data_IF_439562767110
#
_entry.id   IF_439562767110
#
_cell.length_a   1.000
_cell.length_b   1.000
_cell.length_c   1.000
_cell.angle_alpha   90.00
_cell.angle_beta   90.00
_cell.angle_gamma   90.00
#
_symmetry.space_group_name_H-M   'P 1'
#
loop_
_entity.id
_entity.type
_entity.pdbx_description
1 polymer ?
#
# COMPACT_ATOMS: atom_id res chain seq x y z
N UNK A 1 8.90 -10.91 -0.31
CA UNK A 1 9.33 -10.78 1.09
C UNK A 1 9.54 -9.13 0.83
N UNK A 2 8.73 -8.15 1.93
CA UNK A 2 8.00 -6.75 1.82
C UNK A 2 9.03 -5.74 3.02
N UNK A 3 9.88 -4.61 2.47
CA UNK A 3 10.51 -4.74 3.38
C UNK A 3 10.18 -2.97 3.59
N UNK A 4 10.17 -2.78 4.68
CA UNK A 4 9.47 -1.57 5.29
C UNK A 4 10.55 -0.32 5.54
N UNK A 5 11.13 0.11 4.84
CA UNK A 5 12.78 0.82 5.18
C UNK A 5 12.16 2.74 4.76
N UNK A 6 12.79 3.25 4.46
CA UNK A 6 12.88 4.99 4.62
C UNK A 6 11.70 5.02 2.66
N UNK A 7 12.65 3.67 1.82
CA UNK A 7 12.29 3.88 0.45
C UNK A 7 11.22 1.89 0.56
N UNK A 8 10.30 1.60 -0.10
CA UNK A 8 9.95 0.29 -0.03
C UNK A 8 10.17 -0.50 -1.19
N UNK A 9 10.43 -1.83 -0.36
CA UNK A 9 11.04 -2.84 -1.50
C UNK A 9 10.36 -4.58 -1.96
N UNK A 10 9.30 -4.60 -2.84
CA UNK A 10 8.63 -5.92 -2.71
C UNK A 10 9.41 -6.52 -3.66
N UNK A 11 10.23 -7.76 -2.91
CA UNK A 11 11.41 -8.96 -3.24
C UNK A 11 10.54 -10.28 -3.82
N UNK A 12 10.84 -10.84 -5.11
CA UNK A 12 10.42 -12.13 -5.06
C UNK A 12 11.17 -13.01 -5.75
N UNK A 13 11.09 -14.16 -5.95
CA UNK A 13 12.41 -15.10 -6.55
C UNK A 13 11.58 -15.93 -7.53
N UNK A 14 11.76 -16.21 -8.47
CA UNK A 14 11.63 -16.74 -9.51
C UNK A 14 12.37 -17.81 -10.20
N UNK A 15 11.86 -18.73 -10.88
CA UNK A 15 12.40 -20.14 -11.55
C UNK A 15 12.51 -19.64 -13.12
N UNK A 16 13.68 -19.47 -13.68
CA UNK A 16 14.06 -18.91 -14.91
C UNK A 16 13.38 -16.81 -14.58
N UNK A 17 14.40 -16.57 -15.81
CA UNK A 17 13.48 -14.95 -16.15
C UNK A 17 12.36 -14.79 -16.30
N UNK A 18 12.13 -13.53 -15.36
CA UNK A 18 10.51 -13.00 -15.63
C UNK A 18 10.98 -11.75 -15.51
N UNK A 19 10.62 -11.09 -16.52
CA UNK A 19 10.46 -9.46 -16.84
C UNK A 19 9.33 -8.69 -16.75
N UNK A 20 8.94 -7.72 -16.03
CA UNK A 20 8.06 -6.15 -16.57
C UNK A 20 8.74 -5.06 -16.80
N UNK A 21 9.40 -4.75 -17.75
CA UNK A 21 9.75 -3.39 -17.78
C UNK A 21 9.31 -2.14 -17.83
N UNK A 22 8.11 -2.64 -18.86
CA UNK A 22 6.65 -1.36 -18.82
C UNK A 22 5.91 -1.09 -17.84
N UNK A 23 6.07 -1.71 -16.56
CA UNK A 23 5.57 -1.59 -15.16
C UNK A 23 7.29 -1.23 -13.92
N UNK A 24 7.92 -0.59 -14.95
CA UNK A 24 9.14 -0.94 -13.85
C UNK A 24 9.51 -1.83 -12.57
N UNK A 25 9.53 -2.97 -13.29
CA UNK A 25 9.83 -4.01 -12.30
C UNK A 25 10.91 -4.60 -12.96
N UNK A 26 11.94 -4.12 -11.86
CA UNK A 26 13.17 -4.55 -11.72
C UNK A 26 13.34 -6.13 -11.88
N UNK A 27 14.37 -7.11 -12.69
CA UNK A 27 14.49 -8.16 -12.94
C UNK A 27 16.20 -8.63 -12.95
N UNK A 28 16.67 -9.23 -12.32
CA UNK A 28 18.21 -9.75 -12.45
C UNK A 28 18.22 -11.29 -11.35
N UNK A 29 19.82 -12.01 -11.94
CA UNK A 29 19.99 -13.17 -11.51
C UNK A 29 19.74 -13.00 -10.19
N UNK A 30 19.69 -14.20 -9.44
CA UNK A 30 19.83 -14.57 -8.12
C UNK A 30 20.97 -15.10 -7.67
N UNK A 31 21.31 -15.04 -6.68
CA UNK A 31 22.84 -15.37 -6.09
C UNK A 31 23.10 -16.76 -6.12
N UNK A 32 21.95 -17.77 -6.73
CA UNK A 32 21.47 -19.37 -6.41
C UNK A 32 21.49 -19.71 -7.93
N UNK A 33 22.31 -20.85 -8.35
CA UNK A 33 21.75 -21.36 -9.61
C UNK A 33 20.56 -21.37 -10.48
N UNK A 34 20.37 -20.84 -11.29
CA UNK A 34 19.01 -21.29 -11.86
C UNK A 34 18.07 -20.65 -11.52
N UNK A 35 18.53 -19.44 -10.47
CA UNK A 35 17.35 -18.60 -9.96
C UNK A 35 17.14 -16.85 -10.48
N UNK A 36 16.48 -16.62 -10.27
CA UNK A 36 16.08 -14.83 -10.60
C UNK A 36 15.45 -14.28 -9.64
N UNK A 37 15.52 -13.10 -9.56
CA UNK A 37 14.46 -11.96 -8.79
C UNK A 37 13.75 -10.94 -9.28
N UNK A 38 12.90 -10.59 -8.51
CA UNK A 38 11.86 -9.61 -9.38
C UNK A 38 12.16 -8.44 -7.84
N UNK A 39 11.86 -7.26 -8.36
CA UNK A 39 11.91 -6.49 -7.80
C UNK A 39 10.71 -4.89 -7.65
N UNK A 40 10.23 -5.04 -7.04
CA UNK A 40 9.16 -3.88 -7.20
C UNK A 40 9.91 -2.87 -5.84
N UNK A 41 9.98 -1.37 -6.59
CA UNK A 41 10.57 -0.14 -5.93
C UNK A 41 9.04 0.69 -6.10
N UNK A 42 9.75 1.48 -4.45
CA UNK A 42 8.50 2.75 -3.91
C UNK A 42 9.62 3.57 -3.71
N UNK A 43 9.35 4.54 -4.00
CA UNK A 43 10.53 5.34 -3.01
C UNK A 43 10.71 6.21 -2.40
N UNK A 44 9.03 6.52 -1.64
CA UNK A 44 9.37 7.00 -0.32
C UNK A 44 7.70 5.89 0.28
N UNK A 45 8.20 5.22 1.87
CA UNK A 45 7.40 4.21 2.14
C UNK A 45 7.49 4.68 3.70
N UNK A 46 8.77 4.46 4.14
CA UNK A 46 8.42 4.82 5.65
C UNK A 46 8.82 6.18 5.50
N UNK A 47 9.47 6.77 4.92
CA UNK A 47 9.86 8.46 4.92
C UNK A 47 8.39 9.41 4.88
N UNK A 48 7.58 8.70 4.31
CA UNK A 48 6.20 9.31 4.44
C UNK A 48 5.88 9.09 5.63
N UNK A 49 6.05 8.68 6.57
CA UNK A 49 5.35 8.59 7.95
C UNK A 49 6.27 10.05 8.80
N UNK A 50 7.59 9.44 8.40
CA UNK A 50 8.44 10.66 9.02
C UNK A 50 8.07 12.02 8.73
N UNK A 51 7.79 12.09 7.10
CA UNK A 51 7.53 13.43 6.73
C UNK A 51 6.06 14.07 7.26
N UNK A 52 5.11 13.11 7.39
CA UNK A 52 3.67 13.22 7.82
C UNK A 52 3.70 13.37 9.80
N UNK A 53 4.27 13.09 10.37
CA UNK A 53 4.73 13.19 11.52
C UNK A 53 4.88 14.47 11.97
N UNK A 54 6.37 15.08 10.86
CA UNK A 54 6.71 16.53 10.76
C UNK A 54 5.90 17.15 10.42
N UNK A 55 4.43 17.17 9.08
CA UNK A 55 4.17 18.08 9.30
C UNK A 55 2.50 18.00 9.34
N UNK A 56 2.23 17.53 10.54
CA UNK A 56 1.30 17.29 11.13
C UNK A 56 1.32 17.44 12.95
N UNK A 57 2.88 17.87 13.54
CA UNK A 57 3.22 18.14 14.54
C UNK A 57 3.14 17.29 15.42
N UNK A 58 3.04 16.03 14.96
CA UNK A 58 2.97 14.48 15.85
C UNK A 58 4.13 14.41 16.38
N UNK A 59 5.59 14.76 16.12
CA UNK A 59 6.64 14.65 15.60
C UNK A 59 7.17 13.55 15.63
N UNK A 60 6.46 11.95 16.24
CA UNK A 60 7.17 10.55 15.80
C UNK A 60 6.55 9.95 15.01
N UNK A 61 7.14 8.78 14.77
CA UNK A 61 6.04 8.22 13.50
C UNK A 61 5.04 7.26 14.92
N UNK A 62 5.88 6.23 16.18
CA UNK A 62 5.08 5.88 16.75
C UNK A 62 3.73 6.58 17.25
N UNK A 63 4.23 8.06 17.66
CA UNK A 63 2.76 9.27 17.65
C UNK A 63 2.16 9.63 16.60
N UNK A 64 1.95 9.67 15.13
CA UNK A 64 1.62 9.27 14.26
C UNK A 64 0.93 7.83 13.83
N UNK A 65 1.37 6.70 14.27
CA UNK A 65 0.59 5.63 14.10
C UNK A 65 -0.45 5.71 15.61
N UNK A 66 -0.26 5.98 16.65
CA UNK A 66 -1.15 6.39 17.70
C UNK A 66 -2.51 7.45 16.84
N UNK A 67 -1.81 8.33 16.30
CA UNK A 67 -3.26 8.97 15.84
C UNK A 67 -3.71 8.59 15.41
N UNK A 68 -3.30 7.97 13.90
CA UNK A 68 -3.53 7.27 13.11
C UNK A 68 -4.61 6.32 13.59
N UNK A 69 -4.97 5.37 14.67
CA UNK A 69 -5.37 4.44 14.98
C UNK A 69 -6.78 4.63 15.35
N UNK A 70 -6.83 6.08 16.17
CA UNK A 70 -7.55 7.11 16.93
C UNK A 70 -8.02 8.16 16.25
N UNK A 71 -7.88 7.94 14.97
CA UNK A 71 -8.76 8.97 13.83
C UNK A 71 -10.44 8.37 13.79
N UNK A 72 -11.03 9.47 13.87
CA UNK A 72 -12.48 9.37 13.32
C UNK A 72 -12.99 8.61 11.91
N UNK A 73 -13.48 7.23 12.58
CA UNK A 73 -14.29 6.42 11.26
C UNK A 73 -15.64 6.70 10.67
N UNK A 74 -16.18 7.89 11.41
CA UNK A 74 -17.08 8.75 10.57
C UNK A 74 -16.57 9.99 9.85
N UNK A 75 -15.28 10.03 9.73
CA UNK A 75 -15.26 11.55 8.66
C UNK A 75 -14.70 10.85 7.35
N UNK A 76 -15.16 11.68 6.45
CA UNK A 76 -15.24 11.51 5.06
C UNK A 76 -13.59 10.69 4.97
N UNK A 77 -12.99 10.24 3.66
CA UNK A 77 -11.94 9.62 3.35
C UNK A 77 -11.16 10.34 2.84
N UNK A 78 -10.33 10.50 3.51
CA UNK A 78 -8.62 11.51 2.46
C UNK A 78 -7.82 10.51 2.16
N UNK A 79 -7.18 10.71 0.72
CA UNK A 79 -6.83 10.30 -0.05
C UNK A 79 -5.01 10.59 -0.29
N UNK A 80 -4.16 9.65 0.19
CA UNK A 80 -3.18 10.38 0.03
C UNK A 80 -2.14 9.22 -1.16
N UNK A 81 -1.62 10.48 -2.04
CA UNK A 81 -0.75 9.68 -2.56
C UNK A 81 1.03 10.16 -2.37
N UNK A 82 1.80 8.86 -2.02
CA UNK A 82 2.82 8.91 -1.43
C UNK A 82 4.29 8.97 -2.03
N UNK A 83 3.90 9.92 -3.50
CA UNK A 83 5.13 10.43 -4.83
C UNK A 83 5.77 11.49 -4.58
N UNK A 84 6.17 11.78 -3.10
CA UNK A 84 7.20 12.49 -2.44
C UNK A 84 8.38 12.65 -3.31
N UNK A 85 8.85 11.72 -3.97
CA UNK A 85 10.49 11.86 -4.10
C UNK A 85 9.99 11.43 -6.10
N UNK A 86 9.00 11.53 -6.82
CA UNK A 86 8.21 10.59 -7.88
C UNK A 86 8.00 9.20 -7.59
N UNK A 87 8.10 8.72 -8.73
CA UNK A 87 7.77 7.22 -8.65
C UNK A 87 8.42 6.18 -9.25
N UNK A 88 8.64 4.89 -8.70
CA UNK A 88 9.13 3.80 -9.76
C UNK A 88 8.54 2.59 -9.77
N UNK A 89 8.03 2.16 -9.22
CA UNK A 89 6.96 1.28 -9.77
C UNK A 89 5.32 1.27 -9.25
N UNK A 90 4.76 1.54 -10.25
CA UNK A 90 4.62 0.96 -11.14
C UNK A 90 4.82 2.14 -12.54
N UNK A 91 4.81 3.04 -12.20
CA UNK A 91 4.86 4.35 -12.94
C UNK A 91 5.97 5.04 -13.77
N UNK A 92 7.15 4.43 -13.23
CA UNK A 92 8.05 5.10 -14.09
C UNK A 92 7.78 6.82 -14.00
N UNK A 93 7.27 6.97 -13.24
CA UNK A 93 7.10 9.18 -13.28
C UNK A 93 8.05 9.81 -12.53
N UNK A 94 9.34 9.94 -12.31
CA UNK A 94 9.97 10.96 -11.78
C UNK A 94 9.47 12.34 -11.44
N UNK A 95 8.58 13.16 -11.99
CA UNK A 95 7.59 14.23 -12.24
C UNK A 95 6.56 14.06 -11.11
N UNK A 96 6.05 12.63 -10.98
CA UNK A 96 4.83 12.55 -9.47
C UNK A 96 5.07 13.11 -8.33
N UNK A 97 4.25 13.30 -7.30
CA UNK A 97 4.47 14.17 -6.14
C UNK A 97 3.01 13.74 -5.31
N UNK A 98 3.52 14.15 -3.97
CA UNK A 98 2.59 13.68 -2.80
C UNK A 98 1.41 14.50 -2.91
N UNK A 99 0.08 13.82 -2.57
CA UNK A 99 -1.27 14.83 -2.41
C UNK A 99 -2.22 14.56 -1.83
N UNK A 100 -2.61 15.18 -1.16
CA UNK A 100 -3.95 14.97 -0.37
C UNK A 100 -4.82 15.18 -1.18
N UNK A 101 -5.86 14.28 -1.07
CA UNK A 101 -7.33 14.59 -1.69
C UNK A 101 -8.20 14.53 -1.21
N UNK A 102 -9.20 15.13 -0.94
CA UNK A 102 -10.22 14.80 0.16
C UNK A 102 -10.70 15.89 1.31
N UNK A 103 -10.22 16.50 1.60
CA UNK A 103 -9.84 17.72 2.72
C UNK A 103 -11.26 18.31 2.86
N UNK A 104 -11.57 18.29 4.08
CA UNK A 104 -12.66 19.06 4.29
C UNK A 104 -12.32 19.41 5.93
N UNK A 105 -13.40 20.39 6.58
CA UNK A 105 -13.07 21.00 7.64
C UNK A 105 -13.04 19.81 8.95
N UNK A 106 -13.35 18.61 8.73
CA UNK A 106 -14.17 17.57 9.38
C UNK A 106 -12.35 17.07 10.05
N UNK A 107 -11.48 17.28 8.67
CA UNK A 107 -10.08 16.29 9.08
C UNK A 107 -9.15 17.30 9.84
N UNK A 108 -8.45 16.14 10.70
CA UNK A 108 -7.32 17.04 11.60
C UNK A 108 -5.97 16.05 11.33
N UNK A 109 -4.94 16.00 12.00
CA UNK A 109 -3.96 15.57 12.19
C UNK A 109 -4.04 13.64 12.00
N UNK A 110 -5.24 13.35 12.77
CA UNK A 110 -5.43 11.64 13.56
C UNK A 110 -5.96 11.36 11.97
N UNK A 111 -6.66 11.85 10.75
CA UNK A 111 -7.47 11.57 9.62
C UNK A 111 -6.40 11.83 9.19
N UNK A 112 -5.38 12.95 8.59
CA UNK A 112 -4.13 13.05 7.86
C UNK A 112 -3.23 11.86 7.35
N UNK A 113 -2.85 11.15 9.49
CA UNK A 113 -1.72 9.91 9.49
C UNK A 113 -2.29 8.30 9.10
N UNK A 114 -3.82 8.58 9.26
CA UNK A 114 -4.14 7.31 8.45
C UNK A 114 -4.16 7.24 7.11
N UNK A 115 -4.71 8.38 6.59
CA UNK A 115 -4.49 8.48 4.74
C UNK A 115 -3.09 8.16 4.04
N UNK A 116 -1.93 8.60 5.35
CA UNK A 116 -0.72 8.24 4.36
C UNK A 116 -0.55 6.99 5.13
N UNK A 117 -0.59 6.12 5.79
CA UNK A 117 -0.23 5.08 6.32
C UNK A 117 -1.32 4.13 4.86
N UNK A 118 -2.56 4.37 4.90
CA UNK A 118 -3.48 3.57 3.75
C UNK A 118 -2.71 3.64 2.47
N UNK A 119 -2.54 4.74 1.92
CA UNK A 119 -1.74 5.79 0.83
C UNK A 119 -0.93 5.13 0.64
N UNK A 120 0.48 4.99 1.41
CA UNK A 120 1.72 4.14 1.08
C UNK A 120 1.51 2.57 1.32
N UNK A 121 0.23 1.92 2.23
CA UNK A 121 -0.36 0.43 2.08
C UNK A 121 -1.01 0.45 0.47
N UNK A 122 -1.23 1.03 -0.04
CA UNK A 122 -2.14 0.91 -1.45
C UNK A 122 -0.91 0.75 -2.47
N UNK A 123 -0.23 1.95 -2.55
CA UNK A 123 1.41 1.88 -3.49
C UNK A 123 2.22 0.52 -3.48
N UNK A 124 2.24 0.27 -1.91
CA UNK A 124 2.83 -0.84 -1.73
C UNK A 124 2.06 -1.99 -2.30
N UNK A 125 1.29 -1.98 -2.53
CA UNK A 125 0.20 -3.51 -2.99
C UNK A 125 -0.14 -2.98 -4.50
N UNK A 126 -0.12 -2.00 -4.75
CA UNK A 126 0.15 -2.02 -6.63
C UNK A 126 1.85 -2.33 -6.94
N UNK A 127 2.51 -2.49 -5.90
CA UNK A 127 3.87 -3.19 -6.58
C UNK A 127 3.98 -4.35 -6.17
N UNK A 128 3.35 -4.79 -5.26
CA UNK A 128 3.08 -6.30 -5.01
C UNK A 128 2.39 -6.91 -6.45
N UNK A 129 1.10 -6.25 -6.85
CA UNK A 129 0.10 -6.69 -7.98
C UNK A 129 1.00 -6.99 -9.26
N UNK A 130 1.86 -5.98 -9.53
CA UNK A 130 2.54 -5.84 -10.52
C UNK A 130 3.49 -6.94 -10.88
N UNK A 131 3.91 -7.05 -9.83
CA UNK A 131 5.19 -8.68 -9.25
C UNK A 131 4.55 -9.60 -9.95
N UNK A 132 3.38 -9.98 -9.55
CA UNK A 132 2.39 -10.91 -9.39
C UNK A 132 2.16 -11.52 -10.68
N UNK A 133 2.02 -10.13 -11.31
CA UNK A 133 1.30 -10.05 -12.92
C UNK A 133 2.38 -10.86 -13.32
N UNK A 134 3.88 -10.85 -13.18
CA UNK A 134 5.22 -11.42 -13.74
C UNK A 134 4.34 -13.60 -13.61
N UNK A 135 3.88 -13.92 -12.78
CA UNK A 135 3.71 -15.21 -13.05
C UNK A 135 4.20 -15.55 -11.31
N UNK A 136 4.73 -15.07 -10.44
CA UNK A 136 5.17 -15.28 -8.83
C UNK A 136 3.84 -15.12 -8.11
N UNK A 137 3.36 -15.86 -7.39
CA UNK A 137 2.35 -16.36 -6.58
C UNK A 137 2.47 -16.82 -5.05
N UNK A 138 2.67 -16.04 -4.49
CA UNK A 138 3.98 -16.30 -2.64
C UNK A 138 2.53 -16.79 -2.28
N UNK A 139 2.67 -18.06 -1.40
CA UNK A 139 1.91 -18.43 -0.22
C UNK A 139 1.54 -17.48 1.09
N UNK A 140 2.76 -16.98 1.24
CA UNK A 140 3.25 -15.79 2.26
C UNK A 140 4.19 -14.64 1.77
N UNK A 141 4.07 -13.47 2.39
CA UNK A 141 5.03 -12.47 2.49
C UNK A 141 5.73 -11.89 3.80
N UNK A 142 6.77 -12.63 4.12
CA UNK A 142 7.58 -12.22 5.35
C UNK A 142 8.16 -10.40 4.89
N UNK A 143 7.66 -10.03 6.37
CA UNK A 143 7.72 -8.01 6.17
C UNK A 143 8.93 -8.07 7.65
N UNK A 144 9.18 -7.08 7.08
CA UNK A 144 10.36 -6.58 7.82
C UNK A 144 10.67 -4.83 7.50
N UNK A 145 11.59 -4.35 8.22
CA UNK A 145 11.78 -2.96 8.54
C UNK A 145 11.78 -2.16 9.31
N UNK A 146 11.59 -0.87 9.74
CA UNK A 146 11.46 -0.36 10.67
C UNK A 146 9.97 0.11 10.68
N UNK A 147 9.51 0.21 9.79
CA UNK A 147 7.61 0.46 9.97
C UNK A 147 6.80 -0.97 9.95
N UNK A 148 7.98 -1.96 9.84
CA UNK A 148 6.68 -3.32 10.46
C UNK A 148 6.73 -3.70 12.20
N UNK A 149 7.24 -2.63 12.57
CA UNK A 149 7.11 -2.79 14.43
C UNK A 149 5.79 -2.43 14.81
N UNK A 150 4.60 -2.25 14.27
CA UNK A 150 3.57 -1.34 14.16
C UNK A 150 2.49 -2.77 14.04
N UNK A 151 2.03 -3.29 15.14
CA UNK A 151 0.63 -4.06 15.12
C UNK A 151 -0.60 -3.33 13.93
N UNK A 152 -1.17 -2.39 13.98
CA UNK A 152 -1.87 -1.84 13.55
C UNK A 152 -1.57 -1.70 11.97
N UNK A 153 -0.36 -1.38 11.69
CA UNK A 153 -0.10 -1.00 10.46
C UNK A 153 0.15 -2.81 9.71
N UNK A 154 1.30 -3.38 9.96
CA UNK A 154 0.87 -4.77 9.49
C UNK A 154 -0.68 -5.23 9.56
N UNK A 155 -1.67 -5.06 10.20
CA UNK A 155 -2.94 -5.18 9.99
C UNK A 155 -3.51 -4.93 8.41
N UNK A 156 -3.65 -3.89 8.52
CA UNK A 156 -4.10 -2.65 7.56
C UNK A 156 -2.53 -2.93 6.26
N UNK A 157 -2.42 -3.50 6.13
CA UNK A 157 -1.02 -3.91 5.02
C UNK A 157 -1.69 -5.25 4.85
N UNK A 158 -1.80 -5.92 5.63
CA UNK A 158 -2.57 -7.17 5.69
C UNK A 158 -3.96 -7.73 4.55
N UNK A 159 -4.50 -6.65 4.96
CA UNK A 159 -5.87 -5.86 4.62
C UNK A 159 -6.35 -5.71 3.40
N UNK A 160 -5.20 -4.25 3.05
CA UNK A 160 -4.64 -3.96 1.81
C UNK A 160 -4.46 -4.75 0.68
N UNK A 161 -3.36 -5.66 0.87
CA UNK A 161 -2.75 -6.64 0.05
C UNK A 161 -3.79 -7.67 -0.73
N UNK A 162 -4.14 -8.10 0.45
CA UNK A 162 -5.01 -9.55 0.77
C UNK A 162 -4.08 -10.27 0.72
N UNK A 163 -3.05 -10.72 1.35
CA UNK A 163 -1.79 -11.11 1.20
C UNK A 163 -1.88 -11.54 2.67
N UNK A 164 -1.26 -12.90 3.37
CA UNK A 164 -0.33 -13.42 4.63
C UNK A 164 0.91 -12.57 4.60
N UNK A 165 0.58 -12.19 5.48
CA UNK A 165 1.98 -11.20 6.32
C UNK A 165 2.60 -11.74 7.55
N UNK A 166 3.85 -12.53 7.39
CA UNK A 166 4.87 -12.99 8.20
C UNK A 166 5.56 -11.98 8.58
N UNK A 167 5.48 -11.67 10.08
CA UNK A 167 6.31 -10.69 10.57
C UNK A 167 7.25 -11.65 11.69
N UNK A 168 8.25 -11.47 11.97
CA UNK A 168 9.41 -12.46 12.49
C UNK A 168 9.74 -11.15 13.65
N UNK A 169 9.50 -11.03 14.97
CA UNK A 169 10.18 -10.02 15.95
C UNK A 169 11.76 -10.92 16.08
N UNK A 170 12.46 -9.93 15.86
CA UNK A 170 14.19 -9.93 16.14
C UNK A 170 13.96 -10.55 17.44
N UNK A 171 14.31 -11.60 17.44
CA UNK A 171 14.80 -12.48 18.70
C UNK A 171 16.51 -11.79 19.22
N UNK A 172 16.28 -10.71 19.92
CA UNK A 172 17.30 -10.75 21.08
C UNK A 172 18.59 -11.50 20.90
N UNK A 173 19.81 -11.15 19.69
CA UNK A 173 21.12 -11.31 20.03
C UNK A 173 21.48 -13.08 19.20
N UNK A 174 22.33 -12.99 18.35
CA UNK A 174 22.73 -14.44 17.60
C UNK A 174 23.57 -15.32 18.59
N UNK A 175 23.11 -15.21 20.59
CA UNK A 175 23.68 -16.21 21.17
C UNK A 175 22.83 -17.13 21.97
N UNK A 176 22.01 -17.22 21.18
CA UNK A 176 20.49 -18.14 21.94
C UNK A 176 19.71 -19.14 21.12
N UNK A 177 19.96 -19.38 19.88
CA UNK A 177 19.68 -20.11 18.68
C UNK A 177 19.82 -21.86 19.09
N UNK A 178 20.76 -22.41 20.07
CA UNK A 178 20.93 -23.98 20.17
C UNK A 178 20.15 -24.71 20.77
N UNK A 179 19.39 -24.35 21.51
CA UNK A 179 18.68 -25.09 22.64
C UNK A 179 17.15 -24.90 22.69
N UNK A 180 16.34 -23.96 22.10
CA UNK A 180 14.88 -24.19 22.28
C UNK A 180 13.76 -24.32 21.09
N UNK A 181 13.17 -25.16 21.11
CA UNK A 181 12.08 -25.68 20.14
C UNK A 181 11.20 -24.23 19.09
N UNK A 182 11.00 -24.85 18.22
CA UNK A 182 10.21 -23.81 17.14
C UNK A 182 8.98 -22.77 17.85
N UNK A 183 8.95 -21.07 17.59
CA UNK A 183 8.05 -20.78 18.51
C UNK A 183 7.04 -21.12 17.39
N UNK A 184 5.67 -20.52 18.21
CA UNK A 184 4.90 -20.86 17.58
C UNK A 184 3.86 -19.64 16.69
N UNK A 185 3.85 -20.12 15.26
CA UNK A 185 3.03 -19.47 14.54
C UNK A 185 2.32 -18.60 14.55
N UNK A 186 2.13 -16.92 14.77
CA UNK A 186 0.95 -15.72 14.93
C UNK A 186 0.76 -15.80 13.23
N UNK A 187 -0.60 -16.43 12.81
CA UNK A 187 -1.13 -16.35 11.63
C UNK A 187 -1.65 -14.66 12.11
N UNK A 188 -2.12 -13.98 11.32
CA UNK A 188 -2.55 -12.68 11.35
C UNK A 188 -4.16 -12.75 10.72
N UNK A 189 -4.62 -12.94 11.01
CA UNK A 189 -5.97 -12.98 10.35
C UNK A 189 -6.67 -12.21 9.49
N UNK A 190 -7.00 -12.57 8.52
CA UNK A 190 -7.93 -11.42 7.54
C UNK A 190 -9.26 -10.26 8.41
N UNK A 191 -9.28 -9.65 8.53
CA UNK A 191 -10.53 -9.08 9.49
C UNK A 191 -10.85 -7.99 8.39
N UNK A 192 -12.62 -8.05 8.44
CA UNK A 192 -13.40 -7.29 7.53
C UNK A 192 -12.96 -5.42 7.79
N UNK A 193 -12.29 -4.79 6.97
CA UNK A 193 -12.19 -3.66 6.39
C UNK A 193 -13.01 -3.41 4.86
N UNK A 194 -14.25 -2.54 4.61
CA UNK A 194 -14.84 -2.23 3.22
C UNK A 194 -13.73 -2.28 2.46
N UNK A 195 -13.86 -3.30 1.42
CA UNK A 195 -12.60 -3.43 0.64
C UNK A 195 -12.87 -2.50 -0.73
N UNK A 196 -12.50 -1.39 -1.06
CA UNK A 196 -13.02 -0.37 -1.93
C UNK A 196 -12.46 -1.03 -3.37
N UNK A 197 -12.83 -1.41 -4.46
CA UNK A 197 -12.40 -2.31 -5.70
C UNK A 197 -11.81 -0.89 -6.43
N UNK A 198 -10.98 -0.89 -7.26
CA UNK A 198 -10.05 -0.23 -8.17
C UNK A 198 -10.37 -0.93 -9.16
N UNK A 199 -10.75 -1.37 -10.22
CA UNK A 199 -10.85 -2.13 -11.29
C UNK A 199 -10.07 -1.39 -12.48
N UNK A 200 -8.39 -2.18 -12.72
CA UNK A 200 -7.37 -1.32 -13.34
C UNK A 200 -8.22 -1.51 -15.12
N UNK A 201 -8.85 -2.25 -15.14
CA UNK A 201 -9.68 -2.23 -16.73
C UNK A 201 -10.34 -1.43 -17.87
N UNK A 202 -10.17 -0.43 -17.27
CA UNK A 202 -11.58 0.75 -17.72
C UNK A 202 -10.61 2.10 -16.90
N UNK A 203 -9.94 3.07 -17.76
CA UNK A 203 -9.35 4.09 -17.40
C UNK A 203 -10.71 5.65 -16.93
N UNK A 204 -11.59 5.06 -15.80
CA UNK A 204 -12.38 5.33 -14.95
C UNK A 204 -12.24 5.52 -13.55
N UNK A 205 -12.24 6.03 -12.71
CA UNK A 205 -12.81 5.91 -10.83
C UNK A 205 -14.18 5.92 -11.16
N UNK A 206 -15.00 4.59 -10.72
CA UNK A 206 -16.05 4.22 -10.08
C UNK A 206 -15.69 4.14 -8.83
N UNK A 207 -16.42 4.85 -7.96
CA UNK A 207 -16.59 5.20 -6.56
C UNK A 207 -18.23 3.99 -6.44
N UNK A 208 -18.57 3.38 -5.68
CA UNK A 208 -20.05 3.17 -5.35
C UNK A 208 -19.70 3.25 -3.50
N UNK A 209 -20.72 3.59 -3.82
CA UNK A 209 -21.49 3.71 -2.01
C UNK A 209 -22.89 3.57 -1.91
N UNK A 210 -22.90 3.47 -0.77
CA UNK A 210 -24.02 2.29 -0.22
C UNK A 210 -25.15 2.20 -0.62
N UNK A 211 -25.74 4.01 -1.26
CA UNK A 211 -26.89 4.81 -1.83
C UNK A 211 -27.06 4.95 -2.58
N UNK A 212 -28.01 4.51 -3.30
CA UNK A 212 -28.15 4.72 -4.83
C UNK A 212 -28.44 6.15 -5.17
N UNK A 213 -26.76 6.63 -5.39
CA UNK A 213 -26.96 7.90 -6.79
C UNK A 213 -25.72 7.58 -7.48
N UNK A 214 -25.63 7.33 -8.80
CA UNK A 214 -24.70 7.41 -9.93
C UNK A 214 -24.82 8.53 -9.90
N UNK A 215 -23.52 9.19 -10.12
CA UNK A 215 -23.14 10.27 -10.21
C UNK A 215 -21.79 10.12 -11.50
N UNK A 216 -21.90 10.04 -12.72
CA UNK A 216 -20.87 10.04 -13.91
C UNK A 216 -20.43 11.42 -13.92
N UNK A 217 -19.15 11.37 -13.34
CA UNK A 217 -18.26 12.82 -13.76
C UNK A 217 -17.36 12.60 -15.58
N UNK A 218 -18.18 13.43 -16.00
CA UNK A 218 -17.61 13.48 -17.58
C UNK A 218 -16.79 14.27 -17.92
N UNK A 219 -15.72 13.88 -18.55
CA UNK A 219 -15.04 14.79 -19.05
C UNK A 219 -15.15 15.43 -20.36
N UNK A 220 -15.32 15.93 -20.63
CA UNK A 220 -16.26 16.97 -21.53
C UNK A 220 -15.58 16.56 -23.22
N UNK A 221 -16.64 16.55 -24.44
CA UNK A 221 -16.73 17.41 -25.44
C UNK A 221 -18.46 17.27 -25.82
N UNK A 222 -18.43 18.04 -27.01
CA UNK A 222 -20.17 18.82 -26.42
C UNK A 222 -21.23 17.74 -27.44
N UNK A 223 -22.62 17.45 -27.52
CA UNK A 223 -23.69 16.58 -28.46
C UNK A 223 -24.36 15.88 -27.45
N UNK A 224 -25.06 15.78 -27.20
CA UNK A 224 -25.76 14.92 -27.64
C UNK A 224 -27.31 15.12 -26.36
N UNK A 225 -28.39 15.58 -27.27
CA UNK A 225 -29.38 15.79 -27.05
C UNK A 225 -30.51 15.52 -25.16
N UNK A 226 -30.54 16.43 -24.39
CA UNK A 226 -31.70 15.73 -23.79
C UNK A 226 -33.09 15.09 -23.93
N UNK A 227 -33.45 14.02 -23.33
CA UNK A 227 -34.73 13.80 -22.74
C UNK A 227 -34.84 13.15 -22.04
N UNK A 228 -35.97 13.51 -20.69
CA UNK A 228 -36.73 13.99 -19.97
C UNK A 228 -37.51 12.42 -20.16
N UNK A 229 -37.89 11.61 -18.92
CA UNK A 229 -38.73 10.98 -18.86
C UNK A 229 -38.90 10.70 -17.44
N UNK A 230 -39.49 10.95 -16.76
CA UNK A 230 -40.40 11.19 -15.17
C UNK A 230 -40.69 9.48 -14.38
N UNK A 231 -40.12 9.29 -13.38
CA UNK A 231 -40.47 8.38 -12.70
C UNK A 231 -41.78 8.31 -12.32
N UNK A 232 -42.84 6.97 -12.11
CA UNK A 232 -43.68 7.24 -11.43
C UNK A 232 -43.56 7.11 -9.91
#
# INVERSE_FOLDING_TARGET
MLSLGTSGVYFAVSDGFLSKPESAVHSFCHALPGRWHLMSVMLSAASCLDWAATLTGLGTVPALIAAAEAANDDADPVWFLPYLSGERTPHNNPQAKGVFFGLTHQHGPAELARAVLEGVGYALADGMDVVHACGVKPESVTLIGGGARSAYWRQMLADISGQQLDFRTAVTSARRLARRGWPSWRCIKISRFPIYFLSSRWNRLIVLMPSALLVTLLAGKPSARFISSFYR
#
